data_IF_574135625470
#
_entry.id   IF_574135625470
#
_cell.length_a   1.000
_cell.length_b   1.000
_cell.length_c   1.000
_cell.angle_alpha   90.00
_cell.angle_beta   90.00
_cell.angle_gamma   90.00
#
_symmetry.space_group_name_H-M   'P 1'
#
loop_
_entity.id
_entity.type
_entity.pdbx_description
1 polymer ?
#
# COMPACT_ATOMS: atom_id res chain seq x y z
N UNK A 1 -18.03 21.63 -19.97
CA UNK A 1 -17.76 22.84 -18.82
C UNK A 1 -16.94 23.01 -17.76
N UNK A 2 -18.12 21.74 -17.20
CA UNK A 2 -17.85 21.25 -15.79
C UNK A 2 -16.85 20.16 -15.55
N UNK A 3 -16.30 19.36 -16.33
CA UNK A 3 -14.93 18.45 -16.00
C UNK A 3 -13.31 19.39 -16.31
N UNK A 4 -13.67 20.91 -16.84
CA UNK A 4 -11.96 21.21 -16.92
C UNK A 4 -11.66 22.14 -15.60
N UNK A 5 -12.63 22.29 -14.63
CA UNK A 5 -12.36 23.03 -13.52
C UNK A 5 -12.05 22.35 -12.40
N UNK A 6 -12.19 21.65 -12.61
CA UNK A 6 -11.83 20.21 -11.15
C UNK A 6 -10.56 20.32 -11.14
N UNK A 7 -9.56 20.05 -12.48
CA UNK A 7 -8.22 19.67 -12.72
C UNK A 7 -7.70 20.57 -12.38
N UNK A 8 -7.82 21.97 -12.11
CA UNK A 8 -6.96 23.30 -11.74
C UNK A 8 -6.64 23.28 -10.36
N UNK A 9 -7.43 22.91 -9.73
CA UNK A 9 -7.68 22.80 -7.91
C UNK A 9 -6.67 22.23 -7.73
N UNK A 10 -6.34 22.76 -6.44
CA UNK A 10 -4.59 21.91 -5.22
C UNK A 10 -5.16 20.55 -5.44
N UNK A 11 -6.23 20.15 -4.53
CA UNK A 11 -6.80 19.05 -4.42
C UNK A 11 -6.57 18.19 -6.01
N UNK A 12 -7.23 18.34 -7.39
CA UNK A 12 -7.37 18.02 -8.54
C UNK A 12 -5.57 17.61 -8.67
N UNK A 13 -4.76 18.78 -8.66
CA UNK A 13 -3.60 18.59 -8.84
C UNK A 13 -2.75 17.81 -7.76
N UNK A 14 -3.29 17.57 -6.85
CA UNK A 14 -2.70 16.59 -6.41
C UNK A 14 -2.97 15.00 -6.21
N UNK A 15 -4.30 15.24 -6.61
CA UNK A 15 -5.15 13.45 -6.75
C UNK A 15 -3.85 12.81 -8.15
N UNK A 16 -4.12 13.94 -9.19
CA UNK A 16 -3.29 13.98 -10.59
C UNK A 16 -2.23 13.05 -10.31
N UNK A 17 -1.22 14.09 -8.91
CA UNK A 17 0.11 13.54 -9.13
C UNK A 17 0.34 12.31 -8.68
N UNK A 18 -0.52 11.96 -7.76
CA UNK A 18 -0.88 10.40 -7.05
C UNK A 18 -1.21 9.79 -7.47
N UNK A 19 -2.22 9.52 -9.23
CA UNK A 19 -1.95 8.71 -10.00
C UNK A 19 -1.76 8.20 -10.66
N UNK A 20 -0.39 9.57 -11.49
CA UNK A 20 0.66 9.28 -11.95
C UNK A 20 1.59 9.17 -11.49
N UNK A 21 1.96 8.42 -10.07
CA UNK A 21 2.61 8.59 -9.32
C UNK A 21 2.46 6.34 -9.37
N UNK A 22 1.46 6.44 -9.16
CA UNK A 22 0.54 5.35 -9.06
C UNK A 22 1.14 4.75 -10.75
N UNK A 23 0.97 4.96 -11.41
CA UNK A 23 1.00 4.22 -12.63
C UNK A 23 2.29 4.36 -13.29
N UNK A 24 3.47 4.93 -12.03
CA UNK A 24 4.88 4.43 -12.78
C UNK A 24 5.43 3.21 -12.78
N UNK A 25 5.88 2.37 -13.75
CA UNK A 25 6.18 1.25 -13.50
C UNK A 25 7.43 0.56 -13.03
N UNK A 26 8.17 1.50 -13.08
CA UNK A 26 9.76 1.15 -12.46
C UNK A 26 9.77 1.87 -10.90
N UNK A 27 9.02 2.10 -9.95
CA UNK A 27 9.24 2.31 -8.77
C UNK A 27 10.00 3.54 -8.11
N UNK A 28 10.79 4.63 -9.16
CA UNK A 28 11.61 5.62 -8.40
C UNK A 28 10.58 7.02 -7.85
N UNK A 29 9.33 6.58 -8.05
CA UNK A 29 8.32 7.94 -7.33
C UNK A 29 7.89 6.61 -5.93
N UNK A 30 8.18 6.24 -5.41
CA UNK A 30 7.32 5.25 -4.57
C UNK A 30 7.31 5.77 -3.17
N UNK A 31 8.35 6.33 -3.02
CA UNK A 31 9.00 6.79 -1.78
C UNK A 31 8.36 8.77 -1.25
N UNK A 32 8.32 9.02 -3.03
CA UNK A 32 7.67 10.38 -2.94
C UNK A 32 6.03 10.53 -2.98
N UNK A 33 5.61 9.19 -3.68
CA UNK A 33 4.31 8.83 -3.51
C UNK A 33 3.75 8.64 -1.77
N UNK A 34 4.32 7.66 -1.21
CA UNK A 34 4.34 7.39 0.16
C UNK A 34 4.22 8.43 0.92
N UNK A 35 4.87 9.47 1.11
CA UNK A 35 5.16 11.01 1.48
C UNK A 35 4.02 11.86 1.28
N UNK A 36 3.44 11.83 0.15
CA UNK A 36 2.13 12.84 -0.27
C UNK A 36 1.56 11.94 0.50
N UNK A 37 1.04 10.74 0.44
CA UNK A 37 -0.49 10.09 0.85
C UNK A 37 -0.14 10.36 2.38
N UNK A 38 0.78 9.93 3.09
CA UNK A 38 0.71 10.71 4.72
C UNK A 38 0.74 12.33 5.04
N UNK A 39 1.03 12.84 3.81
CA UNK A 39 0.76 14.54 4.29
C UNK A 39 -0.69 14.73 3.72
N UNK A 40 -1.26 13.63 3.13
CA UNK A 40 -2.32 14.11 2.58
C UNK A 40 -3.60 13.61 4.01
N UNK A 41 -3.28 12.92 4.63
CA UNK A 41 -4.11 13.12 5.87
C UNK A 41 -4.42 14.03 6.41
N UNK A 42 -5.95 14.22 7.16
CA UNK A 42 -6.39 14.84 8.15
C UNK A 42 -5.71 15.42 8.97
N UNK A 43 -5.13 15.00 9.95
CA UNK A 43 -3.98 15.15 10.98
C UNK A 43 -2.90 15.64 10.66
N UNK A 44 -2.40 15.18 9.61
CA UNK A 44 -0.89 16.00 9.18
C UNK A 44 -1.29 17.48 8.42
N UNK A 45 -2.24 17.53 7.48
CA UNK A 45 -2.94 18.93 6.94
C UNK A 45 -3.16 19.56 7.82
N UNK A 46 -3.77 20.00 9.60
CA UNK A 46 -3.70 20.62 10.38
C UNK A 46 -2.95 21.21 10.86
N UNK A 47 -1.76 20.22 11.35
CA UNK A 47 -0.27 20.86 11.45
C UNK A 47 0.23 21.88 10.12
N UNK A 48 0.06 21.25 8.83
CA UNK A 48 0.69 21.90 7.55
C UNK A 48 0.01 22.97 7.35
N UNK A 49 -1.46 23.63 8.04
CA UNK A 49 -2.17 24.76 8.03
C UNK A 49 -1.27 25.97 7.27
N UNK A 50 0.29 26.37 7.77
CA UNK A 50 0.57 27.62 7.42
C UNK A 50 1.31 26.97 5.95
N UNK A 51 1.83 25.86 5.63
CA UNK A 51 2.32 25.45 4.34
C UNK A 51 1.28 25.19 3.17
N UNK A 52 0.54 24.23 3.46
CA UNK A 52 -0.59 24.19 2.63
C UNK A 52 -1.74 25.07 2.83
N UNK A 53 -2.65 25.51 1.70
CA UNK A 53 -3.66 26.43 1.76
C UNK A 53 -4.94 25.58 2.78
N UNK A 54 -5.63 25.89 3.45
CA UNK A 54 -6.47 25.29 4.16
C UNK A 54 -7.80 24.55 2.55
N UNK A 55 -8.02 23.63 2.29
CA UNK A 55 -9.36 22.98 1.83
C UNK A 55 -9.25 22.01 2.51
N UNK A 56 -11.05 21.96 3.02
CA UNK A 56 -11.87 20.67 3.24
C UNK A 56 -11.30 19.81 2.25
N UNK A 57 -10.03 18.93 2.62
CA UNK A 57 -9.68 17.79 1.94
C UNK A 57 -10.95 16.69 2.35
N UNK A 58 -11.49 16.43 1.09
CA UNK A 58 -12.47 15.65 0.84
C UNK A 58 -11.82 14.23 1.45
N UNK A 59 -12.66 13.80 2.78
CA UNK A 59 -12.01 12.32 3.03
C UNK A 59 -13.05 11.53 1.64
N UNK A 60 -13.25 11.52 0.93
CA UNK A 60 -13.73 10.66 -0.46
C UNK A 60 -13.07 10.70 -1.56
N UNK A 61 -12.20 11.81 -1.72
CA UNK A 61 -10.86 11.33 -2.23
C UNK A 61 -9.87 10.64 -1.53
N UNK A 62 -9.90 10.73 -0.87
CA UNK A 62 -8.46 9.49 0.12
C UNK A 62 -9.26 7.99 -0.11
N UNK A 63 -10.65 8.17 0.34
CA UNK A 63 -11.63 6.80 0.15
C UNK A 63 -11.33 6.07 -1.59
N UNK A 64 -11.35 7.10 -2.20
CA UNK A 64 -11.33 7.07 -3.65
C UNK A 64 -9.52 6.24 -4.06
N UNK A 65 -8.70 6.49 -3.43
CA UNK A 65 -7.24 6.48 -4.02
C UNK A 65 -6.80 5.29 -3.09
N UNK A 66 -7.49 4.97 -2.19
CA UNK A 66 -7.15 3.80 -1.59
C UNK A 66 -7.87 2.23 -1.78
N UNK A 67 -9.04 2.69 -2.65
CA UNK A 67 -9.78 1.66 -3.79
C UNK A 67 -8.61 1.52 -4.73
N UNK A 68 -8.52 2.42 -5.67
CA UNK A 68 -7.76 2.63 -6.47
C UNK A 68 -6.02 1.86 -6.56
N UNK A 69 -5.31 1.62 -5.29
CA UNK A 69 -4.58 1.59 -4.67
C UNK A 69 -4.58 -0.38 -4.44
N UNK A 70 -6.14 -0.79 -4.33
CA UNK A 70 -6.43 -2.11 -3.62
C UNK A 70 -6.78 -2.72 -4.95
N UNK A 71 -7.38 -2.21 -5.75
CA UNK A 71 -7.39 -2.43 -7.39
C UNK A 71 -5.89 -2.76 -8.36
N UNK A 72 -5.21 -1.79 -7.73
CA UNK A 72 -3.91 -2.37 -8.56
C UNK A 72 -3.50 -3.32 -8.47
N UNK A 73 -3.43 -4.22 -7.01
CA UNK A 73 -3.12 -5.67 -6.57
C UNK A 73 -3.55 -6.73 -7.59
N UNK A 74 -4.65 -6.14 -8.30
CA UNK A 74 -4.82 -7.29 -9.24
C UNK A 74 -4.16 -7.17 -10.68
N UNK A 75 -3.45 -6.47 -10.77
CA UNK A 75 -2.27 -6.31 -11.60
C UNK A 75 -1.65 -7.40 -11.61
N UNK A 76 -0.30 -7.96 -12.58
CA UNK A 76 1.08 -8.23 -11.73
C UNK A 76 1.98 -7.67 -11.87
N UNK A 77 2.02 -7.50 -10.34
CA UNK A 77 3.33 -5.99 -9.95
C UNK A 77 3.88 -7.09 -9.68
N UNK A 78 5.51 -5.85 -9.83
CA UNK A 78 7.13 -6.48 -9.20
C UNK A 78 6.31 -6.81 -7.17
N UNK A 79 7.43 -7.83 -6.65
CA UNK A 79 7.43 -7.85 -5.18
C UNK A 79 7.42 -6.69 -4.26
N UNK A 80 8.56 -5.19 -5.20
CA UNK A 80 9.15 -4.00 -4.31
C UNK A 80 7.56 -3.55 -4.55
N UNK A 81 6.68 -3.50 -5.72
CA UNK A 81 5.90 -2.99 -6.09
C UNK A 81 4.87 -2.74 -5.08
N UNK A 82 4.63 -4.26 -4.65
CA UNK A 82 3.97 -4.65 -4.10
C UNK A 82 3.45 -4.07 -2.67
N UNK A 83 4.71 -4.26 -2.19
CA UNK A 83 5.47 -4.08 -0.54
C UNK A 83 5.27 -2.59 -0.90
N UNK A 84 5.82 -1.96 -1.26
CA UNK A 84 5.24 -0.06 -1.50
C UNK A 84 3.84 0.22 -1.49
N UNK A 85 2.90 -0.41 -1.96
CA UNK A 85 1.50 -0.16 -2.04
C UNK A 85 1.23 -0.08 -1.17
N UNK A 86 1.73 -1.63 -0.38
CA UNK A 86 1.07 -1.68 1.35
C UNK A 86 1.71 -0.46 2.61
N UNK A 87 3.08 -0.13 2.16
CA UNK A 87 3.10 0.76 2.90
C UNK A 87 2.14 2.22 2.45
N UNK A 88 2.13 2.58 1.26
CA UNK A 88 1.06 3.79 0.95
C UNK A 88 -0.23 3.39 1.79
N UNK A 89 -0.90 2.61 1.31
CA UNK A 89 -1.99 1.54 1.95
C UNK A 89 -1.82 2.33 3.95
N UNK A 90 -0.68 1.60 4.41
CA UNK A 90 -0.27 1.59 5.92
C UNK A 90 -0.61 3.41 6.12
N UNK A 91 0.34 4.68 5.43
CA UNK A 91 0.36 5.93 5.66
C UNK A 91 -1.49 6.58 5.46
N UNK A 92 -2.28 5.87 5.00
CA UNK A 92 -3.69 6.23 4.70
C UNK A 92 -4.50 5.75 5.86
N UNK A 93 -3.05 4.93 6.78
CA UNK A 93 -3.97 3.95 8.14
C UNK A 93 -5.44 3.06 7.40
N UNK A 94 -4.97 2.75 6.42
CA UNK A 94 -5.77 1.46 5.41
C UNK A 94 -5.18 -0.17 6.44
N UNK A 95 -5.31 -0.53 7.01
CA UNK A 95 -4.75 -2.16 7.13
C UNK A 95 -5.80 -3.33 7.16
N UNK A 96 -6.97 -2.83 5.85
CA UNK A 96 -7.42 -3.90 5.95
C UNK A 96 -7.06 -5.24 5.08
N UNK A 97 -6.16 -5.22 4.15
CA UNK A 97 -5.28 -6.37 3.68
C UNK A 97 -4.51 -7.19 4.98
N UNK A 98 -3.78 -6.08 5.24
CA UNK A 98 -2.78 -6.76 6.48
C UNK A 98 -3.19 -7.30 7.54
N UNK A 99 -4.60 -7.05 8.17
CA UNK A 99 -5.36 -7.57 9.13
C UNK A 99 -5.54 -8.94 8.70
N UNK A 100 -6.28 -8.89 7.56
CA UNK A 100 -6.94 -10.38 6.79
C UNK A 100 -5.76 -11.06 6.79
N UNK A 101 -4.34 -10.80 6.36
CA UNK A 101 -3.33 -11.52 6.49
C UNK A 101 -2.59 -12.09 7.94
N UNK A 102 -2.44 -11.16 8.60
CA UNK A 102 -2.09 -11.69 10.28
C UNK A 102 -3.61 -12.47 11.03
N UNK A 103 -5.22 -12.27 10.13
CA UNK A 103 -6.09 -13.25 10.88
C UNK A 103 -5.92 -14.90 10.38
N UNK A 104 -5.56 -14.83 8.87
CA UNK A 104 -5.03 -16.43 8.18
C UNK A 104 -3.78 -16.81 8.95
N UNK A 105 -2.62 -16.23 9.04
CA UNK A 105 -1.60 -16.64 9.95
C UNK A 105 -1.73 -16.77 11.34
N UNK A 106 -2.87 -16.05 11.98
CA UNK A 106 -3.10 -16.81 13.38
C UNK A 106 -3.64 -17.55 13.69
N UNK A 107 -4.55 -18.48 12.97
CA UNK A 107 -5.55 -19.26 12.11
C UNK A 107 -4.88 -20.54 12.16
N UNK A 108 -3.46 -20.57 11.93
CA UNK A 108 -2.57 -21.40 11.01
C UNK A 108 -3.56 -21.62 9.77
N UNK A 109 -4.12 -21.47 9.28
CA UNK A 109 -5.55 -21.70 7.88
C UNK A 109 -4.49 -21.40 6.56
N UNK A 110 -3.10 -20.85 6.97
CA UNK A 110 -2.32 -20.67 5.84
C UNK A 110 -2.10 -22.23 4.89
N UNK A 111 -3.23 -22.71 4.45
CA UNK A 111 -3.33 -24.44 3.77
C UNK A 111 -2.91 -23.56 2.48
N UNK A 112 -1.83 -24.33 1.89
CA UNK A 112 -0.79 -23.80 0.71
C UNK A 112 -1.46 -23.98 -0.40
N UNK A 113 -2.91 -23.71 -0.57
CA UNK A 113 -3.76 -23.58 -1.81
C UNK A 113 -3.55 -22.22 -2.09
N UNK A 114 -2.63 -21.15 -2.87
CA UNK A 114 -2.12 -20.37 -3.45
C UNK A 114 -3.38 -18.94 -3.05
N UNK A 115 -1.99 -18.81 -1.79
CA UNK A 115 -2.04 -17.16 -1.81
C UNK A 115 -2.22 -16.13 -3.45
N UNK A 116 -2.41 -15.37 -3.31
CA UNK A 116 -2.28 -14.58 -4.65
C UNK A 116 -1.42 -13.48 -4.44
N UNK A 117 -0.49 -13.10 -5.39
CA UNK A 117 0.82 -12.36 -5.63
C UNK A 117 1.02 -11.15 -4.14
N UNK A 118 -0.35 -10.23 -4.51
CA UNK A 118 -0.71 -9.53 -3.25
C UNK A 118 -0.61 -10.14 -1.70
N UNK A 119 -1.11 -11.23 -1.74
CA UNK A 119 -1.26 -11.81 -0.58
C UNK A 119 0.22 -12.21 0.01
N UNK A 120 1.23 -12.96 -1.26
CA UNK A 120 2.77 -13.36 -0.17
C UNK A 120 3.10 -11.83 0.09
N UNK A 121 2.60 -10.58 -1.03
CA UNK A 121 3.51 -9.54 -0.76
C UNK A 121 3.33 -8.49 0.33
N UNK A 122 1.57 -8.73 0.78
CA UNK A 122 1.15 -8.54 2.47
C UNK A 122 1.67 -8.68 3.08
N UNK A 123 2.60 -10.56 3.49
CA UNK A 123 2.71 -11.44 4.36
C UNK A 123 4.18 -11.03 4.47
N UNK A 124 4.80 -10.93 3.11
CA UNK A 124 6.58 -9.97 3.47
C UNK A 124 6.41 -8.62 3.72
N UNK A 125 5.45 -8.23 3.62
CA UNK A 125 5.24 -6.68 4.45
C UNK A 125 4.99 -6.99 5.56
N UNK A 126 3.84 -7.71 5.91
CA UNK A 126 3.99 -8.07 7.88
C UNK A 126 5.00 -8.30 8.58
N UNK A 127 5.91 -9.02 7.64
CA UNK A 127 7.02 -9.84 8.58
C UNK A 127 8.20 -8.78 8.54
N UNK A 128 8.49 -7.75 7.22
CA UNK A 128 9.05 -6.36 7.60
C UNK A 128 9.05 -5.25 8.36
N UNK A 129 7.68 -5.32 8.47
CA UNK A 129 7.29 -4.23 9.60
C UNK A 129 6.70 -4.50 10.87
N UNK A 130 6.54 -6.11 10.80
CA UNK A 130 6.46 -6.72 12.42
C UNK A 130 7.89 -6.03 13.78
N UNK A 131 7.15 -5.34 14.34
CA UNK A 131 7.71 -5.08 15.68
C UNK A 131 8.37 -6.25 16.77
N UNK A 132 7.78 -7.15 16.89
CA UNK A 132 7.95 -8.51 16.99
C UNK A 132 8.50 -9.52 16.10
N UNK A 133 9.64 -10.20 16.85
CA UNK A 133 10.18 -11.01 15.98
C UNK A 133 9.09 -12.40 16.20
N UNK A 134 8.67 -12.67 14.80
CA UNK A 134 7.96 -13.66 15.12
C UNK A 134 8.77 -15.20 15.21
N UNK A 135 9.18 -15.29 16.88
CA UNK A 135 10.02 -16.24 17.64
C UNK A 135 10.30 -17.16 16.48
N UNK A 136 9.37 -18.04 15.52
CA UNK A 136 9.39 -19.03 14.58
C UNK A 136 8.46 -19.17 13.75
N UNK A 137 8.68 -18.18 12.69
CA UNK A 137 7.87 -18.51 11.17
C UNK A 137 8.19 -19.54 10.23
N UNK A 138 7.92 -21.03 10.59
CA UNK A 138 8.82 -21.92 9.33
C UNK A 138 8.28 -21.57 7.95
N UNK A 139 8.93 -20.66 7.19
CA UNK A 139 8.84 -20.63 5.99
C UNK A 139 8.60 -21.60 4.96
N UNK A 140 9.19 -22.98 5.25
CA UNK A 140 9.23 -24.39 4.41
C UNK A 140 8.13 -24.85 4.64
N UNK A 141 7.07 -24.79 5.37
CA UNK A 141 5.73 -24.98 5.68
C UNK A 141 5.18 -24.08 4.64
N UNK A 142 5.17 -22.75 3.88
CA UNK A 142 4.75 -22.04 3.24
C UNK A 142 5.34 -22.19 1.89
N UNK A 143 6.23 -22.04 1.69
CA UNK A 143 7.01 -22.31 0.29
C UNK A 143 6.75 -23.86 -0.75
N UNK A 144 6.04 -23.38 -1.47
CA UNK A 144 5.81 -24.41 -2.06
C UNK A 144 5.97 -23.70 -4.18
N UNK A 145 6.13 -22.88 -4.24
CA UNK A 145 6.52 -22.19 -5.68
C UNK A 145 7.37 -21.33 -5.10
N UNK A 146 8.13 -20.66 -6.67
CA UNK A 146 9.60 -19.99 -7.44
C UNK A 146 8.62 -18.43 -7.11
N UNK A 147 7.13 -18.02 -7.24
CA UNK A 147 6.52 -17.12 -6.99
C UNK A 147 6.78 -16.59 -5.63
N UNK A 148 6.65 -17.91 -4.71
CA UNK A 148 6.46 -17.45 -2.84
C UNK A 148 8.08 -16.84 -2.55
N UNK A 149 8.87 -17.36 -3.43
CA UNK A 149 10.57 -17.11 -2.85
C UNK A 149 10.60 -15.76 -3.54
N UNK A 150 10.14 -15.25 -4.57
CA UNK A 150 10.54 -14.32 -5.35
C UNK A 150 9.59 -13.24 -4.08
N UNK A 151 8.72 -13.30 -3.86
CA UNK A 151 8.15 -12.41 -2.67
C UNK A 151 8.43 -12.05 -1.85
N UNK A 152 9.06 -13.62 -1.00
CA UNK A 152 9.24 -13.52 0.42
C UNK A 152 10.71 -12.88 0.01
N UNK A 153 11.55 -12.84 -0.73
CA UNK A 153 13.10 -13.03 -1.13
C UNK A 153 13.55 -11.59 -0.43
N UNK A 154 12.61 -10.34 0.24
CA UNK A 154 13.29 -9.42 0.74
C UNK A 154 13.22 -9.97 2.59
N UNK A 155 12.84 -10.66 2.84
CA UNK A 155 12.52 -11.39 4.64
C UNK A 155 13.27 -12.75 5.05
N UNK A 156 13.47 -13.04 3.12
CA UNK A 156 14.79 -14.34 3.50
C UNK A 156 16.23 -14.15 4.27
N UNK A 157 16.62 -14.58 4.69
CA UNK A 157 18.30 -14.22 5.30
C UNK A 157 18.83 -15.85 4.78
#
# INVERSE_FOLDING_TARGET
>A
MKQDEAANTLEGKRLMTTYEALKSDNGHLDLFLRFLLGLSLQSNRQLLRGLLTQQDGNDQSIKEIVQYIKQTFEADLSPERSINLFYCLNELNDQTLVKDIQAHLSKGSLSSGYLSPAQWSALAFVLLTSEKELEEFELQKFMKSDECLIRLSAVIK
#
